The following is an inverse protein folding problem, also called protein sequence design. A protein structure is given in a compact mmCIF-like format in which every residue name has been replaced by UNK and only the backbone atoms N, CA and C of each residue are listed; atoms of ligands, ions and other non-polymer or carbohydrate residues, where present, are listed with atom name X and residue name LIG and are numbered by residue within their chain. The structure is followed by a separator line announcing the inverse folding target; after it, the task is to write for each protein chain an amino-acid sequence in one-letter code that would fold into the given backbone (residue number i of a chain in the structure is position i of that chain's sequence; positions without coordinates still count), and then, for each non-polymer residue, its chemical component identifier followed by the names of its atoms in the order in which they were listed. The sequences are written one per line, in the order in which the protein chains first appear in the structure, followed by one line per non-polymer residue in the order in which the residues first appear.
data_IF_299707330284
#
_entry.id   IF_299707330284
#
_cell.length_a   1.000
_cell.length_b   1.000
_cell.length_c   1.000
_cell.angle_alpha   90.00
_cell.angle_beta   90.00
_cell.angle_gamma   90.00
#
_symmetry.space_group_name_H-M   'P 1'
#
loop_
_entity.id
_entity.type
_entity.pdbx_description
1 polymer ?
#
# COMPACT_ATOMS: atom_id res chain seq x y z
N UNK A 1 -15.07 16.34 -31.92
CA UNK A 1 -15.90 15.40 -32.04
C UNK A 1 -14.64 14.60 -32.02
N UNK A 2 -14.52 14.62 -30.55
CA UNK A 2 -13.54 13.45 -29.88
C UNK A 2 -14.49 11.82 -30.13
N UNK A 3 -13.40 10.67 -30.93
CA UNK A 3 -13.94 9.57 -31.34
C UNK A 3 -14.34 9.17 -29.90
N UNK A 4 -15.44 8.85 -29.82
CA UNK A 4 -16.37 7.73 -28.73
C UNK A 4 -16.22 6.12 -28.96
N UNK A 5 -15.50 5.24 -27.80
CA UNK A 5 -15.28 4.12 -28.76
C UNK A 5 -16.19 3.46 -26.97
N UNK A 6 -17.10 2.42 -28.27
CA UNK A 6 -18.10 1.43 -27.65
C UNK A 6 -17.53 0.52 -26.57
N UNK A 7 -17.61 0.79 -25.14
CA UNK A 7 -16.89 -0.51 -24.37
C UNK A 7 -17.71 -1.61 -23.43
N UNK A 8 -18.23 -2.52 -23.60
CA UNK A 8 -18.39 -3.19 -22.16
C UNK A 8 -17.98 -3.66 -20.28
N UNK A 9 -18.80 -3.13 -19.54
CA UNK A 9 -18.06 -3.07 -18.59
C UNK A 9 -19.21 -4.58 -17.26
N UNK A 10 -18.20 -4.95 -17.09
CA UNK A 10 -19.09 -5.52 -15.92
C UNK A 10 -19.25 -5.45 -14.64
N UNK A 11 -20.62 -4.74 -14.06
CA UNK A 11 -20.50 -4.17 -13.00
C UNK A 11 -21.65 -4.96 -11.46
N UNK A 12 -21.56 -4.55 -10.53
CA UNK A 12 -21.87 -5.80 -9.80
C UNK A 12 -23.77 -4.56 -9.80
N UNK A 13 -24.63 -5.55 -9.65
CA UNK A 13 -25.92 -5.03 -9.47
C UNK A 13 -26.34 -3.57 -8.52
N UNK A 14 -25.96 -3.59 -7.88
CA UNK A 14 -25.48 -2.45 -6.51
C UNK A 14 -25.49 -1.27 -7.14
N UNK A 15 -24.03 -1.58 -8.14
CA UNK A 15 -22.87 -0.47 -8.81
C UNK A 15 -23.85 0.15 -9.83
N UNK A 16 -24.36 -0.67 -10.57
CA UNK A 16 -25.13 -0.26 -12.18
C UNK A 16 -26.15 0.49 -11.30
N UNK A 17 -27.02 0.42 -10.36
CA UNK A 17 -28.16 0.65 -9.93
C UNK A 17 -27.89 2.47 -9.53
N UNK A 18 -26.71 2.52 -8.54
CA UNK A 18 -25.87 4.01 -8.24
C UNK A 18 -25.78 4.86 -9.40
N UNK A 19 -25.04 4.52 -10.44
CA UNK A 19 -24.54 4.54 -11.94
C UNK A 19 -25.80 5.25 -12.01
N UNK A 20 -26.98 4.32 -12.83
CA UNK A 20 -28.38 4.64 -13.19
C UNK A 20 -28.90 5.84 -12.38
N UNK A 21 -29.02 6.10 -10.61
CA UNK A 21 -29.68 6.72 -10.55
C UNK A 21 -28.61 8.18 -10.10
N UNK A 22 -27.70 7.95 -10.14
CA UNK A 22 -26.40 9.39 -10.38
C UNK A 22 -26.93 9.87 -11.98
N UNK A 23 -26.58 9.07 -12.85
CA UNK A 23 -27.09 9.39 -14.22
C UNK A 23 -28.78 10.94 -14.74
N UNK A 24 -29.88 10.17 -13.81
CA UNK A 24 -30.70 10.52 -13.61
C UNK A 24 -31.06 11.81 -12.67
N UNK A 25 -30.32 11.89 -12.08
CA UNK A 25 -30.30 13.24 -11.45
C UNK A 25 -29.15 14.14 -11.52
N UNK A 26 -28.01 13.73 -12.16
CA UNK A 26 -27.06 14.94 -12.17
C UNK A 26 -27.60 15.30 -14.37
N UNK A 27 -28.72 14.49 -14.67
CA UNK A 27 -29.05 14.43 -16.10
C UNK A 27 -27.68 14.43 -17.46
N UNK A 28 -26.86 13.59 -16.69
CA UNK A 28 -25.95 13.31 -17.65
C UNK A 28 -25.74 11.75 -18.22
N UNK A 29 -25.28 11.74 -19.11
CA UNK A 29 -24.90 9.95 -19.58
C UNK A 29 -24.39 9.17 -18.70
N UNK A 30 -25.03 7.81 -18.40
CA UNK A 30 -23.58 6.82 -17.80
C UNK A 30 -22.60 6.35 -18.10
N UNK A 31 -22.40 7.13 -19.80
CA UNK A 31 -21.04 6.69 -20.06
C UNK A 31 -19.63 8.08 -19.56
N UNK A 32 -20.31 9.49 -19.11
CA UNK A 32 -19.55 11.09 -18.66
C UNK A 32 -19.42 10.32 -17.39
N UNK A 33 -20.54 9.84 -16.93
CA UNK A 33 -20.46 9.58 -14.96
C UNK A 33 -19.09 8.44 -15.10
N UNK A 34 -19.04 7.46 -16.24
CA UNK A 34 -17.69 6.18 -16.00
C UNK A 34 -16.70 6.97 -16.35
N UNK A 35 -16.56 7.52 -17.51
CA UNK A 35 -15.82 8.22 -18.25
C UNK A 35 -14.54 8.91 -16.66
N UNK A 36 -14.98 9.97 -16.15
CA UNK A 36 -15.10 10.94 -15.18
C UNK A 36 -14.40 9.88 -13.89
N UNK A 37 -15.26 9.04 -13.66
CA UNK A 37 -14.79 7.78 -12.79
C UNK A 37 -12.90 7.48 -12.86
N UNK A 38 -12.88 7.30 -13.95
CA UNK A 38 -11.95 6.60 -14.60
C UNK A 38 -10.44 7.32 -14.90
N UNK A 39 -10.71 8.38 -15.21
CA UNK A 39 -10.02 9.66 -15.04
C UNK A 39 -9.51 10.07 -13.92
N UNK A 40 -10.13 9.97 -13.15
CA UNK A 40 -10.13 10.08 -12.07
C UNK A 40 -9.08 8.61 -11.12
N UNK A 41 -9.29 7.54 -11.31
CA UNK A 41 -9.00 6.70 -10.81
C UNK A 41 -7.31 6.56 -11.14
N UNK A 42 -7.26 6.67 -12.49
CA UNK A 42 -6.13 6.53 -13.35
C UNK A 42 -5.25 7.59 -12.82
N UNK A 43 -5.44 9.25 -12.79
CA UNK A 43 -4.89 10.41 -12.73
C UNK A 43 -4.52 10.22 -10.95
N UNK A 44 -5.41 9.12 -10.11
CA UNK A 44 -4.74 9.42 -8.54
C UNK A 44 -5.08 8.05 -8.12
N UNK A 45 -4.48 7.08 -8.73
CA UNK A 45 -4.12 5.65 -8.67
C UNK A 45 -3.56 5.78 -7.16
N UNK A 46 -2.80 6.42 -6.67
CA UNK A 46 -2.02 5.87 -5.46
C UNK A 46 -2.71 6.73 -4.35
N UNK A 47 -3.58 7.61 -4.56
CA UNK A 47 -4.84 7.99 -3.13
C UNK A 47 -5.83 6.79 -2.99
N UNK A 48 -6.53 6.00 -4.35
CA UNK A 48 -7.19 5.09 -4.26
C UNK A 48 -6.49 3.55 -3.27
N UNK A 49 -5.51 3.62 -4.21
CA UNK A 49 -4.52 2.22 -3.40
C UNK A 49 -3.92 2.17 -1.93
N UNK A 50 -3.91 3.64 -1.47
CA UNK A 50 -4.03 4.03 -0.30
C UNK A 50 -5.28 3.90 0.48
N UNK A 51 -6.20 3.84 -0.23
CA UNK A 51 -7.28 3.16 0.51
C UNK A 51 -7.87 1.68 0.83
N UNK A 52 -7.35 1.20 -0.14
CA UNK A 52 -7.43 -0.42 -0.06
C UNK A 52 -6.35 -0.93 0.54
N UNK A 53 -5.45 -0.62 0.44
CA UNK A 53 -4.07 -1.42 1.32
C UNK A 53 -3.85 -0.75 2.61
N UNK A 54 -4.44 -1.14 3.98
CA UNK A 54 -4.88 -1.20 5.31
C UNK A 54 -3.45 -2.11 5.75
N UNK A 55 -2.67 -2.87 4.95
CA UNK A 55 -1.72 -3.12 5.45
C UNK A 55 -0.19 -2.47 4.44
N UNK A 56 0.72 -2.63 5.73
CA UNK A 56 2.35 -1.38 5.58
C UNK A 56 1.70 -0.35 5.46
N UNK A 57 0.78 0.31 6.37
CA UNK A 57 0.94 1.63 6.60
C UNK A 57 1.57 1.79 8.16
N UNK A 58 1.41 0.75 8.94
CA UNK A 58 1.96 0.44 10.43
C UNK A 58 3.35 2.05 10.78
N UNK A 59 3.95 2.03 9.57
CA UNK A 59 5.48 2.73 9.65
C UNK A 59 5.52 4.32 8.80
N UNK A 60 3.89 4.80 8.23
CA UNK A 60 4.32 5.77 7.79
C UNK A 60 4.66 7.08 8.52
N UNK A 61 5.69 7.41 8.13
CA UNK A 61 6.13 8.70 8.78
C UNK A 61 5.50 10.33 7.57
N UNK A 62 5.45 10.71 8.74
CA UNK A 62 4.97 12.45 8.21
C UNK A 62 5.69 13.20 8.97
N UNK A 63 5.67 14.27 7.70
CA UNK A 63 6.52 16.06 8.91
C UNK A 63 5.48 16.87 8.76
N UNK A 64 5.17 17.11 10.31
CA UNK A 64 4.45 18.34 10.70
C UNK A 64 4.62 19.62 9.80
N UNK A 65 4.00 20.22 9.15
CA UNK A 65 4.18 21.47 8.87
C UNK A 65 4.38 22.66 9.36
N UNK A 66 3.81 22.55 11.04
CA UNK A 66 3.88 23.37 11.66
C UNK A 66 5.17 23.57 12.70
N UNK A 67 5.83 22.82 13.08
CA UNK A 67 7.08 22.16 13.66
C UNK A 67 8.02 21.54 13.11
N UNK A 68 8.26 20.89 12.10
CA UNK A 68 8.83 19.81 11.04
C UNK A 68 9.20 18.49 11.84
N UNK A 69 8.59 18.23 12.69
CA UNK A 69 8.85 16.67 13.33
C UNK A 69 8.05 15.79 12.73
N UNK A 70 9.09 14.71 13.14
CA UNK A 70 8.37 13.54 12.14
C UNK A 70 7.28 12.78 13.12
N UNK A 71 6.01 12.72 12.28
CA UNK A 71 5.05 11.97 13.00
C UNK A 71 4.24 10.65 12.83
N UNK A 72 4.04 9.44 13.33
CA UNK A 72 3.28 8.26 12.78
C UNK A 72 2.37 8.42 13.31
N UNK A 73 1.50 7.51 12.34
CA UNK A 73 -0.37 7.15 13.02
C UNK A 73 -0.41 5.70 13.44
N UNK A 74 -0.62 5.74 14.54
CA UNK A 74 -1.15 4.91 15.55
C UNK A 74 -2.00 4.99 16.55
N UNK A 75 -3.05 4.09 16.66
CA UNK A 75 -4.62 3.56 17.16
C UNK A 75 -5.13 5.14 16.64
N UNK A 76 -4.75 5.76 15.72
CA UNK A 76 -5.98 6.38 15.28
C UNK A 76 -5.78 7.98 15.88
N UNK A 77 -4.28 8.10 16.09
CA UNK A 77 -3.69 9.63 16.82
C UNK A 77 -2.06 10.09 16.50
N UNK A 78 -1.95 11.26 15.81
CA UNK A 78 -0.80 11.86 15.43
C UNK A 78 0.58 11.31 16.92
N UNK A 79 1.18 10.30 16.89
CA UNK A 79 2.47 10.02 17.99
C UNK A 79 3.20 11.24 17.05
N UNK A 80 4.31 12.59 17.76
CA UNK A 80 5.54 12.34 17.66
C UNK A 80 6.88 11.31 17.34
N UNK A 81 7.31 11.03 16.40
CA UNK A 81 8.21 10.20 16.78
C UNK A 81 9.73 11.38 17.16
N UNK A 82 9.51 10.97 18.73
CA UNK A 82 10.46 11.65 19.86
C UNK A 82 12.32 11.17 19.22
N UNK A 83 12.89 12.49 19.28
CA UNK A 83 14.25 12.45 18.38
C UNK A 83 14.68 10.81 18.93
N UNK A 84 14.84 9.68 17.95
CA UNK A 84 15.35 8.59 18.35
C UNK A 84 16.89 9.11 17.69
N UNK A 85 17.52 8.55 18.38
CA UNK A 85 19.35 8.11 18.06
C UNK A 85 19.04 7.54 16.86
N UNK A 86 19.05 7.75 15.32
CA UNK A 86 18.93 7.53 14.09
C UNK A 86 20.69 6.94 14.41
N UNK A 87 21.43 5.96 15.41
CA UNK A 87 22.53 5.11 14.87
C UNK A 87 22.42 4.56 15.93
N UNK A 88 22.12 3.50 15.83
CA UNK A 88 22.55 2.10 16.57
C UNK A 88 23.89 1.85 15.84
N UNK A 89 24.87 2.67 16.90
CA UNK A 89 26.63 2.36 16.16
C UNK A 89 26.26 0.68 16.73
N UNK A 90 26.49 -0.07 15.22
CA UNK A 90 26.91 -1.46 15.65
C UNK A 90 28.56 -1.23 15.92
N UNK A 91 28.51 -1.21 17.29
CA UNK A 91 29.73 -2.06 17.87
C UNK A 91 29.55 -3.30 17.12
N UNK A 92 30.26 -3.88 16.21
CA UNK A 92 31.01 -5.01 15.76
C UNK A 92 30.00 -5.96 16.75
N UNK A 93 29.14 -6.69 15.94
CA UNK A 93 28.16 -7.86 16.22
C UNK A 93 29.88 -8.80 16.33
N UNK A 94 30.81 -9.13 16.93
CA UNK A 94 31.54 -10.13 16.95
C UNK A 94 30.82 -11.61 17.10
N UNK A 95 30.44 -11.64 15.74
CA UNK A 95 30.53 -13.49 15.50
C UNK A 95 31.21 -14.47 15.70
N UNK A 96 31.57 -14.52 17.46
CA UNK A 96 33.25 -15.52 17.88
C UNK A 96 32.24 -16.99 17.32
N UNK A 97 33.32 -17.14 15.73
CA UNK A 97 33.32 -18.31 14.85
C UNK A 97 34.31 -18.97 15.84
N UNK A 98 33.46 -19.34 17.42
CA UNK A 98 34.48 -21.04 17.92
C UNK A 98 33.86 -22.35 17.19
N UNK A 99 34.71 -22.19 16.41
CA UNK A 99 34.76 -23.79 15.65
C UNK A 99 35.58 -24.66 16.30
N UNK A 100 34.50 -25.54 17.35
CA UNK A 100 34.87 -26.39 18.18
C UNK A 100 34.86 -27.46 17.13
N UNK A 101 36.13 -28.22 16.69
CA UNK A 101 35.93 -29.69 15.72
C UNK A 101 35.33 -30.50 16.79
N UNK A 102 34.96 -31.84 16.19
CA UNK A 102 34.59 -33.05 16.92
C UNK A 102 33.42 -33.50 17.71
N UNK A 103 32.81 -34.31 17.18
CA UNK A 103 31.78 -34.86 17.74
C UNK A 103 30.40 -34.83 16.98
N UNK A 104 30.01 -36.57 15.84
CA UNK A 104 29.01 -37.25 15.90
C UNK A 104 27.60 -37.02 14.83
N UNK A 105 27.91 -37.14 13.51
CA UNK A 105 26.43 -37.68 12.75
C UNK A 105 25.85 -38.27 13.34
N UNK A 106 24.09 -38.16 12.73
CA UNK A 106 23.66 -37.62 11.29
C UNK A 106 22.09 -37.26 11.30
N UNK A 107 21.83 -36.81 10.31
CA UNK A 107 20.63 -37.12 9.44
C UNK A 107 20.03 -35.72 9.18
N UNK A 108 19.86 -35.71 7.78
CA UNK A 108 18.47 -34.78 7.16
C UNK A 108 18.82 -34.20 5.93
N UNK A 109 19.18 -34.97 4.60
CA UNK A 109 19.50 -34.57 3.21
C UNK A 109 18.15 -33.54 2.60
N UNK A 110 18.07 -32.56 2.52
CA UNK A 110 16.44 -31.78 2.31
C UNK A 110 17.58 -31.01 0.69
N UNK A 111 17.52 -32.14 -0.57
CA UNK A 111 17.92 -31.56 -1.88
C UNK A 111 16.83 -30.13 -2.11
N UNK A 112 17.97 -28.92 -2.76
CA UNK A 112 17.30 -27.98 -2.95
C UNK A 112 16.96 -28.02 -4.98
N UNK A 113 15.86 -27.80 -4.77
CA UNK A 113 15.34 -28.00 -6.00
C UNK A 113 15.28 -26.41 -6.64
N UNK A 114 15.90 -26.23 -8.16
CA UNK A 114 16.23 -25.19 -8.56
C UNK A 114 14.84 -24.88 -9.67
N UNK A 115 14.79 -23.35 -9.42
CA UNK A 115 13.41 -22.51 -9.86
C UNK A 115 13.01 -22.74 -11.37
#
# INVERSE_FOLDING_TARGET
MQAKQKVTLYLSPELHRKLKIRSAVDSEPMSELAERALVFYLTNSELVDEIESNYGKTHRVYSCPNCESSLVLKDSELVALSKQPGVINQERISINDELDEDGANPKGEEELVPC
#
